data_IF_541547446979
#
_entry.id   IF_541547446979
#
_cell.length_a   1.000
_cell.length_b   1.000
_cell.length_c   1.000
_cell.angle_alpha   90.00
_cell.angle_beta   90.00
_cell.angle_gamma   90.00
#
_symmetry.space_group_name_H-M   'P 1'
#
loop_
_entity.id
_entity.type
_entity.pdbx_description
1 polymer ?
#
# COMPACT_ATOMS: atom_id res chain seq x y z
N UNK A 1 55.48 31.28 -7.67
CA UNK A 1 55.18 29.96 -7.23
C UNK A 1 54.37 30.21 -5.87
N UNK A 2 52.57 30.50 -6.07
CA UNK A 2 52.17 30.03 -5.33
C UNK A 2 52.67 28.72 -4.42
N UNK A 3 52.74 28.54 -2.88
CA UNK A 3 53.02 26.87 -2.17
C UNK A 3 51.08 26.37 -2.35
N UNK A 4 51.36 25.27 -3.01
CA UNK A 4 50.01 24.27 -2.64
C UNK A 4 49.66 24.38 -1.52
N UNK A 5 47.92 24.52 -1.45
CA UNK A 5 47.30 24.80 0.00
C UNK A 5 47.74 23.49 0.00
N UNK A 6 47.65 23.33 1.70
CA UNK A 6 47.75 22.58 2.98
C UNK A 6 46.60 21.40 2.79
N UNK A 7 47.31 19.89 2.40
CA UNK A 7 45.75 19.00 2.66
C UNK A 7 44.57 19.39 3.76
N UNK A 8 45.76 19.68 4.99
CA UNK A 8 44.70 20.18 5.70
C UNK A 8 43.86 21.20 6.03
N UNK A 9 44.23 21.67 5.32
CA UNK A 9 42.93 23.05 4.88
C UNK A 9 41.78 22.75 3.46
N UNK A 10 41.77 21.19 3.56
CA UNK A 10 40.74 21.47 2.65
C UNK A 10 39.12 21.46 3.32
N UNK A 11 37.73 21.76 2.75
CA UNK A 11 37.18 21.89 4.27
C UNK A 11 36.42 20.55 3.85
N UNK A 12 35.99 19.61 5.03
CA UNK A 12 35.87 18.17 5.07
C UNK A 12 34.30 18.22 4.47
N UNK A 13 34.07 18.69 3.96
CA UNK A 13 32.73 18.13 3.12
C UNK A 13 31.99 17.09 3.50
N UNK A 14 32.94 15.86 4.32
CA UNK A 14 32.06 14.75 4.54
C UNK A 14 31.96 15.06 6.36
N UNK A 15 31.45 16.14 6.67
CA UNK A 15 30.59 16.43 7.52
C UNK A 15 29.39 14.81 7.98
N UNK A 16 29.46 14.18 9.03
CA UNK A 16 28.99 13.09 9.08
C UNK A 16 27.46 13.74 8.84
N UNK A 17 27.04 12.56 7.91
CA UNK A 17 25.72 13.05 7.33
C UNK A 17 24.68 12.92 8.23
N UNK A 18 24.04 14.47 8.58
CA UNK A 18 22.58 13.97 9.63
C UNK A 18 22.08 13.09 9.45
N UNK A 19 21.94 11.94 10.52
CA UNK A 19 20.94 11.29 10.22
C UNK A 19 19.78 12.20 10.06
N UNK A 20 18.79 12.22 9.17
CA UNK A 20 17.50 12.72 8.50
C UNK A 20 16.68 12.09 9.77
N UNK A 21 15.89 12.73 10.54
CA UNK A 21 15.35 11.93 11.31
C UNK A 21 13.92 12.65 11.45
N UNK A 22 12.92 11.78 10.52
CA UNK A 22 11.42 12.00 10.04
C UNK A 22 10.52 11.83 11.45
N UNK A 23 10.23 12.82 12.18
CA UNK A 23 9.62 12.71 13.66
C UNK A 23 8.40 11.92 13.09
N UNK A 24 7.52 12.07 12.24
CA UNK A 24 6.18 11.50 12.19
C UNK A 24 5.95 9.71 11.40
N UNK A 25 7.28 9.20 10.55
CA UNK A 25 6.98 8.45 9.57
C UNK A 25 6.55 6.81 10.53
N UNK A 26 6.85 6.58 11.91
CA UNK A 26 6.34 6.06 12.46
C UNK A 26 4.50 6.08 12.31
N UNK A 27 4.42 6.77 13.17
CA UNK A 27 2.59 7.07 13.09
C UNK A 27 2.02 7.32 11.82
N UNK A 28 2.75 7.42 10.62
CA UNK A 28 2.64 7.67 9.22
C UNK A 28 1.94 5.88 8.93
N UNK A 29 3.24 5.35 9.04
CA UNK A 29 3.06 4.05 8.42
C UNK A 29 1.87 3.59 9.61
N UNK A 30 2.02 3.76 10.52
CA UNK A 30 0.70 2.69 11.78
C UNK A 30 -0.90 3.22 11.34
N UNK A 31 -0.79 4.81 10.94
CA UNK A 31 -2.18 4.93 10.44
C UNK A 31 -2.66 4.46 9.25
N UNK A 32 -1.29 4.14 8.18
CA UNK A 32 -1.44 3.88 6.59
C UNK A 32 -1.83 2.45 7.06
N UNK A 33 -1.27 1.81 7.75
CA UNK A 33 -1.56 0.29 7.44
C UNK A 33 -3.02 -0.03 8.02
N UNK A 34 -3.63 0.89 9.45
CA UNK A 34 -4.64 0.44 9.71
C UNK A 34 -5.62 1.05 8.85
N UNK A 35 -5.77 2.17 7.90
CA UNK A 35 -6.34 2.52 7.00
C UNK A 35 -6.60 1.74 5.76
N UNK A 36 -5.27 0.74 5.89
CA UNK A 36 -5.60 -0.49 4.40
C UNK A 36 -6.45 -1.29 4.78
N UNK A 37 -6.30 -2.33 5.99
CA UNK A 37 -7.63 -2.84 6.24
C UNK A 37 -8.77 -2.29 6.09
N UNK A 38 -9.12 -0.93 6.29
CA UNK A 38 -10.74 0.08 6.21
C UNK A 38 -10.80 -0.15 4.52
N UNK A 39 -9.87 0.11 4.33
CA UNK A 39 -9.95 0.65 2.53
C UNK A 39 -10.45 -0.59 1.80
N UNK A 40 -9.32 -1.84 2.25
CA UNK A 40 -9.89 -2.85 1.67
C UNK A 40 -11.04 -3.47 1.65
N UNK A 41 -11.32 -3.69 3.16
CA UNK A 41 -12.80 -4.12 3.52
C UNK A 41 -14.17 -2.54 2.73
N UNK A 42 -13.76 -1.66 2.64
CA UNK A 42 -14.69 -0.93 2.34
C UNK A 42 -15.12 -0.95 0.50
N UNK A 43 -13.22 -1.37 -0.50
CA UNK A 43 -13.37 -1.80 -1.43
C UNK A 43 -14.27 -2.74 -1.75
N UNK A 44 -13.82 -3.66 -1.08
CA UNK A 44 -14.03 -4.93 -1.08
C UNK A 44 -16.33 -5.10 -1.03
N UNK A 45 -16.82 -4.54 -0.55
CA UNK A 45 -18.19 -4.43 0.03
C UNK A 45 -18.39 -3.29 -0.71
N UNK A 46 -18.09 -2.44 -1.45
CA UNK A 46 -18.47 -2.02 -2.77
C UNK A 46 -18.71 -2.34 -4.24
N UNK A 47 -16.78 -2.96 -4.52
CA UNK A 47 -17.57 -4.12 -5.66
C UNK A 47 -18.02 -5.01 -5.49
N UNK A 48 -18.88 -5.82 -4.67
CA UNK A 48 -19.53 -6.68 -4.18
C UNK A 48 -20.88 -6.86 -4.26
N UNK A 49 -21.17 -5.39 -3.89
CA UNK A 49 -22.40 -4.95 -4.18
C UNK A 49 -22.92 -4.23 -5.79
N UNK A 50 -21.88 -3.62 -6.25
CA UNK A 50 -21.83 -3.24 -7.71
C UNK A 50 -21.69 -4.52 -8.74
N UNK A 51 -20.91 -5.51 -8.68
CA UNK A 51 -21.32 -6.60 -8.87
C UNK A 51 -22.49 -7.51 -9.31
N UNK A 52 -23.16 -7.82 -7.80
CA UNK A 52 -24.44 -8.23 -7.37
C UNK A 52 -25.72 -7.75 -8.04
N UNK A 53 -25.77 -6.23 -8.55
CA UNK A 53 -25.95 -5.46 -8.70
C UNK A 53 -26.41 -5.88 -10.51
N UNK A 54 -25.07 -5.45 -11.33
CA UNK A 54 -25.16 -5.72 -12.37
C UNK A 54 -25.25 -6.86 -12.82
N UNK A 55 -25.46 -8.09 -11.87
CA UNK A 55 -25.85 -9.46 -12.48
C UNK A 55 -27.53 -9.31 -11.90
N UNK A 56 -27.98 -8.51 -11.95
CA UNK A 56 -29.78 -8.30 -11.47
C UNK A 56 -29.93 -9.76 -9.67
N UNK A 57 -29.11 -9.92 -8.80
CA UNK A 57 -29.43 -10.74 -8.26
C UNK A 57 -29.78 -9.62 -6.61
N UNK A 58 -30.65 -9.77 -6.57
CA UNK A 58 -31.06 -9.05 -5.51
C UNK A 58 -31.45 -10.33 -4.56
N UNK A 59 -30.53 -10.04 -2.96
CA UNK A 59 -30.91 -10.68 -1.65
C UNK A 59 -29.95 -11.59 -1.01
N UNK A 60 -29.91 -11.54 0.39
CA UNK A 60 -29.04 -12.33 1.02
C UNK A 60 -28.97 -13.85 0.58
N UNK A 61 -29.65 -14.48 0.18
CA UNK A 61 -29.10 -15.93 -0.67
C UNK A 61 -28.56 -16.26 -1.18
N UNK A 62 -27.73 -14.99 -1.78
CA UNK A 62 -26.54 -15.60 -2.73
C UNK A 62 -25.33 -15.88 -2.62
N UNK A 63 -24.98 -15.20 -1.60
CA UNK A 63 -23.55 -15.15 -0.92
C UNK A 63 -22.99 -16.10 -1.03
N UNK A 64 -23.49 -17.47 -1.12
CA UNK A 64 -22.93 -19.04 -1.38
C UNK A 64 -22.75 -19.82 -2.84
N UNK A 65 -23.69 -19.18 -3.30
CA UNK A 65 -23.88 -19.80 -4.88
C UNK A 65 -22.66 -18.90 -5.78
N UNK A 66 -21.86 -17.88 -5.70
CA UNK A 66 -20.96 -17.32 -6.52
C UNK A 66 -19.73 -17.98 -5.87
N UNK A 67 -19.33 -18.17 -4.69
CA UNK A 67 -18.17 -18.52 -4.12
C UNK A 67 -18.26 -20.20 -5.42
N UNK A 68 -19.10 -21.13 -5.33
CA UNK A 68 -19.18 -22.06 -5.50
C UNK A 68 -19.40 -22.17 -7.33
N UNK A 69 -19.55 -21.60 -8.25
CA UNK A 69 -19.39 -20.66 -9.45
C UNK A 69 -18.24 -20.62 -9.74
N UNK A 70 -17.67 -22.16 -10.09
CA UNK A 70 -16.36 -22.17 -10.94
C UNK A 70 -16.34 -21.22 -12.24
N UNK A 71 -15.14 -20.73 -12.44
CA UNK A 71 -14.66 -19.86 -13.45
C UNK A 71 -14.22 -18.45 -13.12
N UNK A 72 -13.41 -17.79 -13.77
CA UNK A 72 -13.69 -16.69 -14.14
C UNK A 72 -13.64 -15.78 -13.08
N UNK A 73 -15.50 -15.28 -13.29
CA UNK A 73 -16.31 -14.28 -12.58
C UNK A 73 -16.49 -14.86 -11.31
N UNK A 74 -16.62 -16.14 -10.82
CA UNK A 74 -16.67 -16.61 -9.62
C UNK A 74 -15.65 -16.42 -8.67
N UNK A 75 -14.38 -16.73 -9.46
CA UNK A 75 -12.77 -16.59 -8.59
C UNK A 75 -12.70 -14.51 -8.44
N UNK A 76 -12.95 -14.11 -9.48
CA UNK A 76 -13.20 -12.56 -9.05
C UNK A 76 -14.08 -12.41 -8.07
N UNK A 77 -15.69 -12.04 -8.22
CA UNK A 77 -16.37 -12.62 -6.82
C UNK A 77 -16.28 -12.75 -5.84
N UNK A 78 -15.38 -14.11 -5.52
CA UNK A 78 -14.84 -14.48 -4.45
C UNK A 78 -13.67 -13.47 -3.56
N UNK A 79 -13.12 -12.91 -4.94
CA UNK A 79 -11.76 -11.99 -4.19
C UNK A 79 -12.67 -10.87 -3.14
N UNK A 80 -13.53 -10.20 -4.12
CA UNK A 80 -14.45 -9.26 -3.52
C UNK A 80 -15.13 -9.72 -1.97
N UNK A 81 -16.00 -10.63 -2.21
CA UNK A 81 -16.35 -11.46 -0.82
C UNK A 81 -15.16 -11.76 -0.02
N UNK A 82 -13.90 -12.14 -0.06
CA UNK A 82 -12.79 -12.29 1.10
C UNK A 82 -12.38 -10.96 1.54
N UNK A 83 -11.75 -10.10 0.34
CA UNK A 83 -11.40 -8.47 0.80
C UNK A 83 -12.77 -7.57 1.60
N UNK A 84 -13.98 -7.82 1.47
CA UNK A 84 -15.38 -7.61 2.47
C UNK A 84 -14.92 -7.79 3.96
N UNK A 85 -14.84 -9.13 4.19
CA UNK A 85 -14.36 -9.47 5.44
C UNK A 85 -12.78 -9.64 5.92
N UNK A 86 -12.04 -8.78 5.42
CA UNK A 86 -10.56 -8.07 5.73
C UNK A 86 -10.12 -7.79 7.09
N UNK A 87 -11.46 -7.33 7.18
CA UNK A 87 -11.32 -6.65 9.01
C UNK A 87 -11.51 -7.56 10.09
N UNK A 88 -12.07 -9.00 9.64
CA UNK A 88 -11.99 -9.73 10.72
C UNK A 88 -10.63 -10.54 10.71
N UNK A 89 -9.58 -10.40 9.89
CA UNK A 89 -8.14 -10.60 10.07
C UNK A 89 -7.41 -9.70 10.65
N UNK A 90 -7.54 -8.61 10.87
CA UNK A 90 -7.25 -7.72 11.27
C UNK A 90 -5.56 -7.19 12.12
N UNK A 91 -5.93 -8.05 12.20
CA UNK A 91 -4.64 -8.76 13.47
C UNK A 91 -2.99 -9.11 12.91
N UNK A 92 -3.77 -9.79 11.56
CA UNK A 92 -2.73 -10.72 10.81
C UNK A 92 -2.69 -9.42 9.65
N UNK A 93 -3.67 -8.47 8.86
CA UNK A 93 -3.80 -7.85 8.15
C UNK A 93 -2.97 -6.71 8.39
N UNK A 94 -3.32 -5.96 9.40
CA UNK A 94 -2.80 -4.27 9.60
C UNK A 94 -0.81 -4.85 10.12
N UNK A 95 -0.48 -5.56 10.89
CA UNK A 95 1.04 -5.71 10.76
C UNK A 95 2.03 -6.26 9.63
N UNK A 96 0.97 -7.07 8.39
CA UNK A 96 1.44 -7.42 7.20
C UNK A 96 1.62 -6.08 6.10
N UNK A 97 0.67 -5.46 6.08
CA UNK A 97 0.49 -4.02 5.32
C UNK A 97 1.47 -3.01 6.45
N UNK A 98 1.50 -3.19 7.49
CA UNK A 98 2.78 -2.17 8.07
C UNK A 98 4.54 -2.70 7.87
N UNK A 99 4.42 -3.71 7.91
CA UNK A 99 5.82 -4.40 7.14
C UNK A 99 6.26 -4.10 5.79
N UNK A 100 4.93 -4.22 5.07
CA UNK A 100 5.17 -3.94 3.29
C UNK A 100 5.07 -2.37 3.03
N UNK A 101 4.86 -2.02 3.85
CA UNK A 101 4.35 -0.18 3.84
C UNK A 101 5.85 0.30 4.36
N UNK A 102 6.21 -0.36 5.41
CA UNK A 102 7.32 0.42 6.04
C UNK A 102 8.86 -0.03 4.98
N UNK A 103 8.70 -1.45 4.57
CA UNK A 103 9.79 -1.89 3.08
C UNK A 103 10.14 -1.21 2.51
N UNK A 104 8.77 0.00 1.97
CA UNK A 104 8.71 -0.09 0.35
C UNK A 104 8.75 1.83 0.57
N UNK A 105 7.23 2.54 1.37
CA UNK A 105 7.05 3.56 0.88
C UNK A 105 7.71 4.37 2.42
N UNK A 106 8.10 3.95 3.58
CA UNK A 106 8.75 3.94 4.30
C UNK A 106 9.80 4.78 4.21
N UNK A 107 10.65 4.27 3.49
CA UNK A 107 12.03 4.42 2.99
C UNK A 107 12.16 5.57 1.81
N UNK A 108 11.16 5.79 1.57
CA UNK A 108 11.05 6.64 0.21
C UNK A 108 11.81 8.44 0.75
N UNK A 109 11.13 8.79 2.25
CA UNK A 109 11.67 10.06 2.38
C UNK A 109 13.07 10.19 3.18
N UNK A 110 13.91 9.08 3.35
CA UNK A 110 15.16 8.72 3.56
C UNK A 110 15.87 8.98 2.61
N UNK A 111 15.58 8.75 1.16
CA UNK A 111 16.06 9.11 -0.32
C UNK A 111 15.86 10.22 -0.89
N UNK A 112 15.48 10.67 0.03
CA UNK A 112 15.30 12.77 -0.93
C UNK A 112 13.84 12.69 -1.38
N UNK A 113 13.11 11.30 -1.81
CA UNK A 113 11.68 11.36 -2.97
C UNK A 113 10.68 12.39 -2.20
N UNK A 114 10.70 13.35 -2.63
CA UNK A 114 9.33 14.61 -2.04
C UNK A 114 8.09 14.55 -3.38
N UNK A 115 8.04 13.87 -4.14
CA UNK A 115 6.77 14.23 -5.02
C UNK A 115 5.97 13.16 -4.63
N UNK A 116 4.58 13.15 -4.66
CA UNK A 116 3.66 12.06 -4.33
C UNK A 116 3.43 10.90 -5.31
N UNK A 117 3.74 10.89 -6.75
CA UNK A 117 3.79 10.29 -7.70
C UNK A 117 4.59 8.54 -7.16
N UNK A 118 5.52 8.52 -6.46
CA UNK A 118 6.24 7.49 -5.94
C UNK A 118 5.78 6.93 -5.05
N UNK A 119 4.96 7.82 -4.19
CA UNK A 119 4.23 6.64 -2.90
C UNK A 119 2.82 5.74 -3.46
N UNK A 120 2.26 6.72 -4.06
CA UNK A 120 1.29 6.39 -5.10
C UNK A 120 1.57 4.91 -5.64
N UNK A 121 2.62 4.79 -6.36
CA UNK A 121 3.02 3.98 -7.39
C UNK A 121 3.32 2.53 -6.48
N UNK A 122 4.13 3.04 -5.73
CA UNK A 122 4.76 1.91 -4.90
C UNK A 122 3.48 1.29 -3.85
N UNK A 123 2.42 1.98 -2.71
CA UNK A 123 1.63 1.70 -2.32
C UNK A 123 0.72 0.93 -3.25
N UNK A 124 0.02 1.30 -4.44
CA UNK A 124 -0.71 0.44 -5.65
C UNK A 124 0.40 -0.88 -6.24
N UNK A 125 1.27 -1.07 -6.08
CA UNK A 125 1.90 -2.59 -6.37
C UNK A 125 2.29 -3.07 -4.91
N UNK A 126 2.78 -2.70 -4.01
CA UNK A 126 2.39 -3.41 -3.15
C UNK A 126 1.54 -3.76 -2.29
N UNK A 127 -0.17 -3.11 -2.40
CA UNK A 127 -1.30 -3.57 -2.66
C UNK A 127 -2.18 -4.35 -3.03
N UNK A 128 -1.47 -4.39 -4.51
CA UNK A 128 -1.93 -5.23 -5.84
C UNK A 128 -0.99 -6.55 -5.02
N UNK A 129 -0.64 -6.88 -5.00
CA UNK A 129 0.55 -8.03 -4.27
C UNK A 129 0.21 -8.37 -3.28
N UNK A 130 0.20 -8.23 -2.45
CA UNK A 130 -0.76 -8.55 -0.81
C UNK A 130 -2.25 -8.85 -1.50
N UNK A 131 -3.43 -8.35 -1.63
CA UNK A 131 -4.52 -8.43 -1.79
C UNK A 131 -4.37 -9.65 -2.51
N UNK A 132 -4.04 -9.37 -4.24
CA UNK A 132 -4.22 -10.48 -5.06
C UNK A 132 -3.50 -10.99 -4.88
N UNK A 133 -2.66 -11.61 -4.40
CA UNK A 133 -1.65 -12.89 -3.82
C UNK A 133 -2.49 -13.72 -3.06
N UNK A 134 -3.17 -13.08 -1.81
CA UNK A 134 -3.93 -13.73 -0.82
C UNK A 134 -5.03 -14.22 -1.42
N UNK A 135 -6.08 -13.29 -2.18
CA UNK A 135 -6.82 -13.91 -2.83
C UNK A 135 -7.00 -14.83 -3.86
N UNK A 136 -5.73 -14.94 -5.18
CA UNK A 136 -5.72 -15.68 -5.73
C UNK A 136 -5.20 -17.34 -4.91
N UNK A 137 -4.50 -17.31 -3.57
CA UNK A 137 -4.37 -18.52 -2.94
C UNK A 137 -5.48 -19.28 -3.17
N UNK A 138 -6.54 -18.29 -2.27
CA UNK A 138 -7.41 -19.43 -2.27
C UNK A 138 -8.80 -19.76 -3.77
N UNK A 139 -8.39 -18.63 -4.42
CA UNK A 139 -8.85 -18.83 -5.81
C UNK A 139 -8.27 -20.29 -6.62
N UNK A 140 -7.10 -20.11 -6.49
CA UNK A 140 -6.49 -21.69 -7.60
C UNK A 140 -7.11 -22.89 -6.62
N UNK A 141 -7.66 -23.31 -5.35
CA UNK A 141 -8.16 -24.05 -4.51
C UNK A 141 -9.39 -24.98 -5.18
N UNK A 142 -9.92 -23.59 -5.85
CA UNK A 142 -11.40 -23.58 -6.77
C UNK A 142 -10.77 -23.79 -8.35
N UNK A 143 -9.57 -23.84 -8.61
CA UNK A 143 -9.23 -24.18 -9.91
C UNK A 143 -8.59 -22.95 -10.60
N UNK A 144 -7.66 -22.84 -11.64
CA UNK A 144 -7.05 -21.94 -12.11
C UNK A 144 -7.31 -21.15 -12.90
N UNK A 145 -8.71 -21.33 -13.22
CA UNK A 145 -9.78 -20.12 -13.92
C UNK A 145 -9.91 -19.06 -12.77
N UNK A 146 -10.68 -19.79 -11.69
CA UNK A 146 -11.09 -19.28 -11.00
C UNK A 146 -9.83 -18.49 -10.33
N UNK A 147 -8.46 -19.32 -9.90
CA UNK A 147 -7.22 -18.43 -9.32
C UNK A 147 -7.22 -16.81 -10.19
N UNK A 148 -7.22 -16.78 -11.46
CA UNK A 148 -6.19 -15.60 -12.17
C UNK A 148 -7.54 -15.00 -12.23
N UNK A 149 -8.46 -14.73 -11.77
CA UNK A 149 -10.05 -13.99 -11.58
C UNK A 149 -9.86 -13.77 -10.16
N UNK A 150 -9.23 -14.47 -9.33
CA UNK A 150 -9.39 -14.11 -7.84
C UNK A 150 -8.30 -13.05 -7.68
N UNK A 151 -7.12 -13.47 -8.64
CA UNK A 151 -5.72 -12.48 -8.97
C UNK A 151 -6.33 -11.26 -8.95
N UNK A 152 -6.89 -11.19 -10.91
CA UNK A 152 -7.18 -10.00 -10.94
C UNK A 152 -8.01 -8.92 -9.77
N UNK A 153 -9.20 -9.99 -9.49
CA UNK A 153 -10.17 -8.88 -8.76
C UNK A 153 -9.80 -8.16 -7.44
N UNK A 154 -8.86 -8.87 -6.73
CA UNK A 154 -7.73 -8.84 -5.54
C UNK A 154 -6.16 -7.89 -5.99
N UNK A 155 -6.30 -8.33 -6.81
CA UNK A 155 -5.13 -7.11 -7.39
C UNK A 155 -5.48 -5.33 -7.70
N UNK A 156 -7.17 -5.56 -8.19
CA UNK A 156 -7.61 -4.64 -8.35
C UNK A 156 -7.71 -3.51 -6.77
N UNK A 157 -8.65 -4.12 -6.25
CA UNK A 157 -8.99 -3.99 -4.93
C UNK A 157 -7.55 -3.11 -3.88
N UNK A 158 -6.30 -4.44 -4.08
CA UNK A 158 -5.20 -4.24 -3.61
C UNK A 158 -4.42 -2.78 -4.01
N UNK A 159 -4.65 -2.88 -5.68
CA UNK A 159 -4.00 -1.51 -6.06
C UNK A 159 -4.76 -0.20 -5.16
N UNK A 160 -6.12 0.13 -5.43
CA UNK A 160 -6.91 0.85 -5.27
C UNK A 160 -6.68 1.04 -3.57
N UNK A 161 -6.99 0.78 -3.02
CA UNK A 161 -6.35 1.01 -1.43
C UNK A 161 -4.93 1.25 -0.96
N UNK A 162 -4.00 0.58 -1.84
CA UNK A 162 -2.58 0.67 -1.71
C UNK A 162 -2.33 2.08 -2.29
N UNK A 163 -2.72 2.40 -3.07
CA UNK A 163 -2.78 4.07 -3.54
C UNK A 163 -3.46 4.89 -2.47
N UNK A 164 -4.61 5.05 -2.19
CA UNK A 164 -5.30 5.83 -1.19
C UNK A 164 -3.56 5.62 0.02
N UNK A 165 -3.86 4.21 0.59
CA UNK A 165 -2.17 4.12 1.50
C UNK A 165 -1.23 5.65 1.12
N UNK A 166 -0.89 5.21 0.22
CA UNK A 166 0.10 5.66 -0.10
C UNK A 166 0.26 7.46 -0.13
N UNK A 167 -0.92 7.96 -0.45
CA UNK A 167 -1.11 9.34 -0.36
C UNK A 167 -1.60 10.03 1.16
N UNK A 168 -2.37 9.03 1.67
CA UNK A 168 -2.16 9.30 3.35
C UNK A 168 -1.17 9.11 3.52
N UNK A 169 0.04 8.45 3.41
CA UNK A 169 1.25 8.26 4.16
C UNK A 169 1.59 9.47 4.02
N UNK A 170 1.87 10.04 2.90
CA UNK A 170 2.40 10.96 2.39
C UNK A 170 1.68 12.29 2.65
N UNK A 171 0.66 12.32 2.88
CA UNK A 171 -0.32 13.59 3.55
C UNK A 171 0.08 13.94 5.45
N UNK A 172 0.86 12.72 5.36
CA UNK A 172 0.80 12.84 7.08
C UNK A 172 2.37 13.22 7.59
N UNK A 173 3.38 12.64 6.12
CA UNK A 173 4.59 12.49 6.20
C UNK A 173 5.23 14.19 6.22
N UNK A 174 4.66 14.45 4.84
CA UNK A 174 5.04 15.59 4.75
C UNK A 174 6.59 16.23 4.15
N UNK A 175 7.01 15.57 3.15
CA UNK A 175 8.58 15.19 3.35
C UNK A 175 9.18 16.70 2.57
N UNK A 176 8.50 17.21 2.10
CA UNK A 176 9.01 18.42 1.44
C UNK A 176 9.11 19.67 2.36
N UNK A 177 8.12 19.81 3.59
CA UNK A 177 7.97 20.69 4.65
C UNK A 177 8.68 20.06 5.64
N UNK A 178 9.33 19.08 6.05
CA UNK A 178 10.50 18.92 6.72
C UNK A 178 11.87 18.89 6.44
N UNK A 179 12.33 19.33 5.04
CA UNK A 179 13.61 19.25 4.70
C UNK A 179 13.37 21.00 4.40
N UNK A 180 12.59 21.45 4.28
CA UNK A 180 13.01 23.16 4.44
C UNK A 180 13.12 23.71 5.63
N UNK A 181 12.84 23.22 6.62
CA UNK A 181 13.07 24.08 8.23
C UNK A 181 14.69 23.29 8.84
N UNK A 182 15.51 22.03 7.94
CA UNK A 182 16.67 21.99 8.10
C UNK A 182 17.75 22.64 6.97
N UNK A 183 16.96 23.23 6.34
CA UNK A 183 18.25 24.23 5.69
C UNK A 183 18.50 25.48 6.10
N UNK A 184 17.56 26.12 7.19
CA UNK A 184 17.83 27.35 7.66
C UNK A 184 18.78 27.60 8.83
N UNK A 185 19.63 26.23 9.23
CA UNK A 185 20.24 26.66 10.21
C UNK A 185 21.79 26.25 9.86
N UNK A 186 22.13 26.48 8.61
CA UNK A 186 23.10 26.69 8.07
C UNK A 186 23.97 28.01 7.26
N UNK A 187 23.43 29.24 8.01
CA UNK A 187 24.08 30.82 7.30
C UNK A 187 24.25 31.10 8.67
#
# INVERSE_FOLDING_TARGET
>A
MTPAPDPAELPSYAGPAARRSFRRIKLALFLSSLAACLFVTLIGVVCTRILMLAMGISGAATNYSMLSGGGFLGGMSGAFQLASYNFLLFFINVPAAWLALGLSIGRLPYRGIMHRKPYVRWGSIWGAILVGGTTSLFGFLAGFVSGTGALLGGAFIGATAGALCGLLFYAIVKPANQLADVDIDVF
#
